data_IF_375058132652
#
_entry.id   IF_375058132652
#
_cell.length_a   1.000
_cell.length_b   1.000
_cell.length_c   1.000
_cell.angle_alpha   90.00
_cell.angle_beta   90.00
_cell.angle_gamma   90.00
#
_symmetry.space_group_name_H-M   'P 1'
#
loop_
_entity.id
_entity.type
_entity.pdbx_description
1 polymer ?
#
# COMPACT_ATOMS: atom_id res chain seq x y z
N UNK A 1 4.16 10.62 -13.05
CA UNK A 1 3.98 9.30 -13.06
C UNK A 1 5.58 8.17 -12.92
N UNK A 2 6.14 8.61 -13.84
CA UNK A 2 7.81 8.10 -13.48
C UNK A 2 8.35 8.01 -11.82
N UNK A 3 8.70 9.34 -11.00
CA UNK A 3 8.68 9.41 -9.40
C UNK A 3 8.29 8.70 -8.72
N UNK A 4 6.92 8.33 -9.00
CA UNK A 4 5.72 7.54 -8.01
C UNK A 4 5.91 5.97 -8.06
N UNK A 5 6.37 5.19 -9.00
CA UNK A 5 6.77 4.13 -9.21
C UNK A 5 7.94 3.65 -8.78
N UNK A 6 9.21 5.24 -9.17
CA UNK A 6 10.22 4.94 -8.55
C UNK A 6 9.98 4.56 -6.91
N UNK A 7 9.50 5.73 -6.10
CA UNK A 7 9.22 5.74 -4.20
C UNK A 7 8.84 4.30 -4.19
N UNK A 8 7.82 4.00 -5.05
CA UNK A 8 7.28 2.50 -4.42
C UNK A 8 7.86 1.34 -4.70
N UNK A 9 9.00 1.30 -5.69
CA UNK A 9 9.87 0.66 -5.72
C UNK A 9 11.28 0.84 -4.81
N UNK A 10 11.60 1.35 -4.62
CA UNK A 10 12.47 1.62 -3.63
C UNK A 10 12.40 1.32 -2.30
N UNK A 11 10.80 2.22 -1.98
CA UNK A 11 9.90 1.54 -0.45
C UNK A 11 10.48 0.00 -0.41
N UNK A 12 9.77 -0.40 -1.64
CA UNK A 12 9.33 -1.99 -1.31
C UNK A 12 11.17 -2.85 -1.35
N UNK A 13 12.23 -2.54 -2.20
CA UNK A 13 13.28 -3.19 -2.33
C UNK A 13 13.97 -2.51 -0.78
N UNK A 14 13.64 -1.53 -0.64
CA UNK A 14 13.91 -1.38 1.34
C UNK A 14 13.54 -1.99 2.37
N UNK A 15 12.21 -2.10 2.55
CA UNK A 15 11.93 -3.05 3.25
C UNK A 15 12.29 -4.35 2.62
N UNK A 16 12.62 -5.34 1.34
CA UNK A 16 12.74 -6.64 1.88
C UNK A 16 14.34 -6.90 2.26
N UNK A 17 15.49 -5.55 1.79
CA UNK A 17 16.54 -5.51 2.76
C UNK A 17 16.33 -5.56 4.15
N UNK A 18 15.33 -4.99 4.71
CA UNK A 18 15.24 -4.59 6.37
C UNK A 18 14.52 -6.45 6.47
N UNK A 19 13.90 -7.07 6.06
CA UNK A 19 13.26 -8.52 6.03
C UNK A 19 14.38 -9.71 6.16
N UNK A 20 15.13 -9.47 4.72
CA UNK A 20 16.44 -10.34 4.82
C UNK A 20 17.57 -10.55 5.11
N UNK A 21 16.82 -11.35 6.68
CA UNK A 21 18.23 -11.84 7.80
C UNK A 21 17.47 -13.28 7.56
N UNK A 22 16.39 -13.57 6.67
CA UNK A 22 15.98 -14.77 7.10
C UNK A 22 15.90 -15.57 5.54
N UNK A 23 16.89 -16.98 5.03
CA UNK A 23 17.28 -17.22 3.58
C UNK A 23 15.76 -17.48 2.70
N UNK A 24 14.33 -16.66 2.76
CA UNK A 24 13.25 -16.78 1.84
C UNK A 24 13.31 -15.60 1.44
N UNK A 25 13.02 -14.91 0.09
CA UNK A 25 12.28 -13.74 -0.02
C UNK A 25 11.16 -13.37 0.86
N UNK A 26 11.10 -12.60 1.44
CA UNK A 26 10.23 -11.71 2.27
C UNK A 26 9.33 -11.37 1.26
N UNK A 27 7.84 -12.04 0.82
CA UNK A 27 6.75 -11.81 0.86
C UNK A 27 6.20 -10.05 0.97
N UNK A 28 6.23 -9.17 -0.04
CA UNK A 28 5.92 -7.76 0.58
C UNK A 28 4.53 -6.90 0.05
N UNK A 29 3.18 -6.53 1.07
CA UNK A 29 2.32 -6.45 0.98
C UNK A 29 2.18 -5.20 0.15
N UNK A 30 1.19 -4.70 -0.43
CA UNK A 30 1.26 -3.42 -0.86
C UNK A 30 0.60 -2.47 0.49
N UNK A 31 0.12 -3.27 1.69
CA UNK A 31 -0.56 -2.02 2.68
C UNK A 31 1.06 -1.84 3.69
N UNK A 32 1.56 -2.77 2.98
CA UNK A 32 3.26 -2.72 3.88
C UNK A 32 3.84 -1.20 3.45
N UNK A 33 3.93 -1.25 2.10
CA UNK A 33 4.44 -0.39 1.40
C UNK A 33 3.91 1.30 1.33
N UNK A 34 2.48 0.79 1.49
CA UNK A 34 1.55 2.17 1.52
C UNK A 34 1.65 3.08 3.09
N UNK A 35 1.53 1.96 4.43
CA UNK A 35 2.04 2.38 5.69
C UNK A 35 2.99 2.85 5.81
N UNK A 36 4.40 2.28 4.85
CA UNK A 36 5.28 3.17 5.53
C UNK A 36 5.86 4.51 4.35
N UNK A 37 5.12 4.12 3.80
CA UNK A 37 4.94 5.95 2.74
C UNK A 37 4.13 6.67 3.78
N UNK A 38 3.22 6.20 4.22
CA UNK A 38 2.22 7.32 4.80
C UNK A 38 2.79 7.92 6.08
N UNK A 39 4.04 7.07 7.25
CA UNK A 39 4.73 6.99 7.93
C UNK A 39 5.58 8.36 7.90
N UNK A 40 6.55 7.82 6.46
CA UNK A 40 7.69 9.29 5.87
C UNK A 40 6.82 10.46 5.77
N UNK A 41 5.58 10.42 4.88
CA UNK A 41 5.20 11.64 4.47
C UNK A 41 4.51 12.29 5.75
N UNK A 42 3.99 11.38 6.72
CA UNK A 42 3.18 12.29 8.05
C UNK A 42 4.90 12.90 8.45
N UNK A 43 5.71 12.51 8.88
CA UNK A 43 7.06 12.97 9.82
C UNK A 43 7.48 13.99 8.95
N UNK A 44 7.77 14.29 7.53
CA UNK A 44 8.28 15.48 6.42
C UNK A 44 7.54 16.27 6.98
N UNK A 45 5.75 16.25 6.79
CA UNK A 45 5.01 17.31 7.34
C UNK A 45 4.95 17.55 8.85
N UNK A 46 5.55 17.18 9.58
CA UNK A 46 5.48 17.16 11.20
C UNK A 46 4.37 16.99 11.47
N UNK A 47 3.43 16.11 11.24
CA UNK A 47 2.59 15.12 11.47
C UNK A 47 3.17 14.13 12.46
N UNK A 48 2.06 13.82 13.64
CA UNK A 48 2.50 12.30 14.19
C UNK A 48 1.91 11.61 13.57
N UNK A 49 2.96 10.37 13.43
CA UNK A 49 2.78 9.37 12.61
C UNK A 49 1.73 8.30 13.24
N UNK A 50 0.64 8.67 13.85
CA UNK A 50 -0.39 7.82 14.41
C UNK A 50 -1.24 7.04 14.24
N UNK A 51 -2.15 5.84 14.96
CA UNK A 51 -2.87 5.52 13.67
C UNK A 51 -3.79 6.39 13.41
N UNK A 52 -4.75 6.68 13.92
CA UNK A 52 -5.45 8.01 14.07
C UNK A 52 -5.37 8.57 12.33
N UNK A 53 -3.84 9.38 12.35
CA UNK A 53 -3.67 9.80 11.14
C UNK A 53 -3.34 9.23 9.83
N UNK A 54 -2.82 7.79 9.98
CA UNK A 54 -2.28 7.41 8.91
C UNK A 54 -3.81 6.22 8.03
N UNK A 55 -4.56 6.38 9.05
CA UNK A 55 -6.66 6.24 9.15
C UNK A 55 -6.90 7.01 7.57
N UNK A 56 -6.84 8.29 8.15
CA UNK A 56 -6.98 9.51 7.64
C UNK A 56 -6.30 9.91 5.66
N UNK A 57 -4.86 9.82 6.08
CA UNK A 57 -3.92 10.06 5.20
C UNK A 57 -3.19 8.72 4.18
N UNK A 58 -3.76 7.57 4.28
CA UNK A 58 -3.68 6.65 3.54
C UNK A 58 -4.34 5.93 2.71
N UNK A 59 -4.69 5.02 1.97
CA UNK A 59 -5.69 4.45 1.34
C UNK A 59 -6.04 2.86 1.95
N UNK A 60 -5.15 3.03 3.21
CA UNK A 60 -5.48 1.08 3.71
C UNK A 60 -6.76 1.13 4.54
N UNK A 61 -7.34 0.51 4.59
CA UNK A 61 -8.59 0.11 5.97
C UNK A 61 -7.93 0.58 7.37
N UNK A 62 -8.51 0.94 8.01
CA UNK A 62 -7.95 0.75 9.11
C UNK A 62 -7.54 -0.47 10.02
N UNK A 63 -8.02 -1.46 9.86
CA UNK A 63 -7.92 -3.22 10.00
C UNK A 63 -6.56 -3.23 9.47
N UNK A 64 -6.66 -3.29 8.72
CA UNK A 64 -5.38 -3.49 7.49
C UNK A 64 -4.39 -2.68 7.93
N UNK A 65 -4.48 -0.96 8.04
CA UNK A 65 -3.53 -0.38 9.12
C UNK A 65 -3.00 -1.14 10.17
N UNK A 66 -3.83 -1.40 11.42
CA UNK A 66 -3.17 -1.91 13.21
C UNK A 66 -2.61 -2.89 12.48
N UNK A 67 -3.17 -4.24 11.60
CA UNK A 67 -2.23 -5.30 11.03
C UNK A 67 -0.92 -5.13 10.93
N UNK A 68 -0.83 -4.58 9.78
CA UNK A 68 0.34 -4.04 9.10
C UNK A 68 1.49 -3.59 10.20
N UNK A 69 0.72 -2.50 11.10
CA UNK A 69 2.04 -2.23 12.06
C UNK A 69 2.46 -3.32 12.68
N UNK A 70 1.63 -3.83 13.44
CA UNK A 70 2.22 -4.87 14.35
C UNK A 70 2.78 -6.03 13.83
N UNK A 71 2.98 -6.21 12.31
CA UNK A 71 3.68 -6.94 11.55
C UNK A 71 5.19 -6.41 11.23
N UNK A 72 5.23 -5.01 10.96
CA UNK A 72 6.35 -3.75 10.68
C UNK A 72 7.11 -3.58 11.94
N UNK A 73 6.45 -3.88 13.55
CA UNK A 73 6.92 -3.85 14.45
C UNK A 73 7.57 -5.54 15.19
N UNK A 74 6.89 -6.20 14.84
CA UNK A 74 7.54 -7.78 15.46
C UNK A 74 8.44 -7.68 14.42
N UNK A 75 9.15 -7.01 13.14
CA UNK A 75 9.77 -7.24 12.20
C UNK A 75 11.24 -6.48 12.76
N UNK A 76 11.26 -5.83 13.73
CA UNK A 76 11.72 -4.43 13.99
C UNK A 76 12.24 -3.52 12.86
N UNK A 77 11.18 -3.33 12.05
CA UNK A 77 11.16 -2.12 11.13
C UNK A 77 10.58 -0.92 11.89
N UNK A 78 9.46 -0.63 12.29
CA UNK A 78 8.76 0.49 13.08
C UNK A 78 8.96 0.08 14.41
N UNK A 79 8.69 1.56 15.34
CA UNK A 79 8.67 0.87 17.10
C UNK A 79 7.59 2.13 17.47
N UNK A 80 6.83 1.77 18.52
CA UNK A 80 5.59 2.43 19.00
C UNK A 80 6.38 3.22 19.83
N UNK A 81 5.81 4.32 20.00
CA UNK A 81 6.49 5.84 20.89
C UNK A 81 5.65 6.12 22.06
N UNK A 82 6.09 6.35 23.20
CA UNK A 82 5.14 6.73 24.05
C UNK A 82 3.88 7.61 23.72
N UNK A 83 4.06 8.83 22.96
CA UNK A 83 3.31 9.23 22.25
C UNK A 83 2.26 8.66 21.45
N UNK A 84 1.70 7.35 21.63
CA UNK A 84 1.37 6.55 20.56
C UNK A 84 1.83 6.46 18.82
N UNK A 85 3.02 7.14 18.73
CA UNK A 85 3.69 7.52 17.35
C UNK A 85 4.44 6.23 16.80
N UNK A 86 4.72 6.23 15.10
CA UNK A 86 5.37 5.68 15.16
C UNK A 86 6.43 5.86 14.60
N UNK A 87 7.70 5.41 14.70
CA UNK A 87 9.26 5.63 14.40
C UNK A 87 9.48 4.49 13.47
N UNK A 88 10.50 4.60 12.78
CA UNK A 88 11.49 3.82 11.71
C UNK A 88 12.58 3.42 13.36
N UNK A 89 13.26 2.14 13.42
CA UNK A 89 14.30 1.54 13.62
C UNK A 89 15.40 1.74 12.54
N UNK A 90 16.28 3.01 12.97
CA UNK A 90 17.24 3.71 11.62
C UNK A 90 16.70 4.30 10.55
N UNK A 91 17.50 4.52 10.25
CA UNK A 91 17.84 5.55 9.05
C UNK A 91 16.23 4.89 7.72
N UNK A 92 15.97 5.89 7.12
CA UNK A 92 15.09 5.81 6.13
C UNK A 92 15.61 6.06 4.83
N UNK A 93 16.03 5.62 3.87
CA UNK A 93 17.10 6.10 2.75
C UNK A 93 17.09 7.63 1.96
N UNK A 94 18.09 7.91 2.02
CA UNK A 94 17.39 9.27 1.35
C UNK A 94 16.86 9.31 0.09
N UNK A 95 17.04 8.43 -0.67
CA UNK A 95 16.36 8.63 -2.02
C UNK A 95 14.83 8.59 -1.16
N UNK A 96 14.18 7.67 -0.92
CA UNK A 96 12.95 7.32 -0.19
C UNK A 96 12.52 9.32 -0.14
N UNK A 97 13.32 9.70 1.12
CA UNK A 97 13.11 10.98 1.35
C UNK A 97 12.84 11.90 0.16
N UNK A 98 13.87 11.96 -0.05
CA UNK A 98 13.70 13.12 -1.09
C UNK A 98 12.24 12.27 -2.47
N UNK A 99 12.44 11.62 -3.07
CA UNK A 99 11.50 11.13 -4.09
C UNK A 99 9.73 11.12 -2.95
N UNK A 100 9.96 11.85 -1.90
CA UNK A 100 8.50 11.72 -0.92
C UNK A 100 8.13 13.14 -0.69
N UNK A 101 9.40 14.11 -0.38
CA UNK A 101 9.24 15.70 -0.04
C UNK A 101 8.17 16.57 -0.62
N UNK A 102 7.74 16.37 -2.19
CA UNK A 102 7.01 17.15 -2.90
C UNK A 102 5.35 16.21 -2.44
N UNK A 103 5.37 15.52 -1.47
CA UNK A 103 3.34 14.74 -1.74
C UNK A 103 3.18 14.82 -0.54
N UNK A 104 2.25 15.18 -0.82
CA UNK A 104 1.19 15.53 0.69
C UNK A 104 0.80 14.30 0.88
N UNK A 105 0.28 13.99 2.06
CA UNK A 105 -0.59 12.60 2.52
C UNK A 105 -1.71 12.34 2.05
N UNK A 106 -2.42 13.85 1.68
CA UNK A 106 -3.45 13.61 0.74
C UNK A 106 -3.53 13.07 -0.63
N UNK A 107 -2.16 13.56 -1.00
CA UNK A 107 -2.42 13.04 -2.53
C UNK A 107 -2.36 11.08 -2.06
N UNK A 108 -1.75 10.71 -1.16
CA UNK A 108 -1.46 9.03 -1.50
C UNK A 108 -3.20 8.65 -1.92
N UNK A 109 -4.30 9.08 -1.25
CA UNK A 109 -5.55 8.33 -2.00
C UNK A 109 -5.49 8.99 -3.45
N UNK A 110 -5.26 10.14 -3.92
CA UNK A 110 -5.19 10.05 -5.44
C UNK A 110 -4.42 9.38 -6.37
N UNK A 111 -3.00 9.35 -5.49
CA UNK A 111 -2.11 7.84 -6.30
C UNK A 111 -2.55 6.99 -6.41
N UNK A 112 -3.61 6.14 -5.35
CA UNK A 112 -3.90 5.23 -5.88
C UNK A 112 -5.07 5.23 -6.98
N UNK A 113 -5.81 5.82 -6.83
CA UNK A 113 -6.66 6.58 -8.66
C UNK A 113 -5.59 6.28 -9.67
N UNK A 114 -4.68 7.42 -9.82
CA UNK A 114 -3.99 7.10 -10.97
C UNK A 114 -2.92 5.86 -10.97
N UNK A 115 -2.36 4.99 -10.07
CA UNK A 115 -1.93 3.42 -10.31
C UNK A 115 -2.91 3.27 -11.18
N UNK A 116 -4.53 2.77 -10.54
CA UNK A 116 -5.62 2.08 -10.81
C UNK A 116 -5.75 2.83 -12.47
N UNK A 117 -5.86 4.25 -12.59
CA UNK A 117 -5.67 4.47 -13.92
C UNK A 117 -4.76 3.91 -15.01
N UNK A 118 -3.61 4.12 -14.54
CA UNK A 118 -2.34 3.59 -15.17
C UNK A 118 -1.85 2.20 -15.76
N UNK A 119 -2.74 1.66 -14.31
CA UNK A 119 -2.58 -0.18 -14.37
C UNK A 119 -3.21 -0.70 -15.73
N UNK A 120 -5.07 0.42 -15.68
CA UNK A 120 -5.75 -0.05 -16.55
C UNK A 120 -5.25 0.07 -17.84
N UNK A 121 -5.14 1.55 -18.14
CA UNK A 121 -4.28 1.62 -19.33
C UNK A 121 -3.04 0.98 -19.88
N UNK A 122 -2.02 0.15 -18.92
CA UNK A 122 -1.17 -0.54 -19.52
C UNK A 122 -1.75 -1.82 -19.67
N UNK A 123 -2.56 -2.12 -19.18
CA UNK A 123 -3.30 -3.44 -19.24
C UNK A 123 -4.39 -3.46 -20.46
N UNK A 124 -4.47 -2.32 -21.16
CA UNK A 124 -5.45 -2.04 -22.54
C UNK A 124 -4.29 -2.08 -23.27
N UNK A 125 -2.92 -1.55 -22.97
CA UNK A 125 -2.13 -1.66 -24.32
C UNK A 125 -1.57 -2.89 -24.39
N UNK A 126 -1.17 -3.78 -23.07
CA UNK A 126 -1.16 -4.92 -23.36
C UNK A 126 -1.94 -6.15 -23.89
N UNK A 127 -3.47 -5.60 -23.88
CA UNK A 127 -4.26 -6.51 -24.68
C UNK A 127 -4.61 -6.57 -25.65
N UNK A 128 -4.16 -5.25 -26.03
CA UNK A 128 -3.91 -4.33 -27.82
C UNK A 128 -2.83 -4.90 -28.48
N UNK A 129 -2.22 -5.54 -27.51
CA UNK A 129 -0.40 -6.25 -28.30
C UNK A 129 -0.48 -7.64 -28.28
N UNK A 130 -1.40 -7.99 -27.65
CA UNK A 130 -1.72 -9.86 -27.38
C UNK A 130 -2.73 -9.81 -29.05
N UNK A 131 -2.57 -11.31 -29.43
CA UNK A 131 -3.39 -11.72 -30.72
C UNK A 131 -4.79 -12.15 -29.95
N UNK A 132 -5.67 -11.12 -29.24
CA UNK A 132 -7.01 -11.00 -28.77
C UNK A 132 -8.05 -10.63 -29.19
N UNK A 133 -9.30 -11.56 -29.72
CA UNK A 133 -9.98 -10.92 -30.29
C UNK A 133 -10.61 -9.98 -29.73
N UNK A 134 -11.52 -8.60 -30.40
CA UNK A 134 -11.98 -7.14 -29.63
C UNK A 134 -12.83 -8.18 -28.53
N UNK A 135 -13.70 -8.92 -28.55
CA UNK A 135 -14.80 -9.95 -27.58
C UNK A 135 -14.11 -10.71 -26.37
N UNK A 136 -13.06 -10.39 -26.34
CA UNK A 136 -12.11 -11.58 -25.56
C UNK A 136 -11.80 -10.14 -24.73
N UNK A 137 -11.45 -9.17 -25.47
CA UNK A 137 -10.29 -8.18 -24.51
C UNK A 137 -11.51 -7.60 -23.89
N UNK A 138 -12.86 -7.55 -24.28
CA UNK A 138 -14.32 -6.83 -23.38
C UNK A 138 -14.58 -7.93 -22.53
N UNK A 139 -14.46 -8.96 -22.21
CA UNK A 139 -14.96 -10.14 -21.41
C UNK A 139 -13.68 -10.14 -20.28
N UNK A 140 -12.65 -9.65 -20.51
CA UNK A 140 -11.72 -9.65 -19.81
C UNK A 140 -11.79 -8.47 -18.70
N UNK A 141 -11.79 -7.27 -19.75
CA UNK A 141 -12.38 -6.14 -18.93
C UNK A 141 -13.69 -5.58 -17.98
N UNK A 142 -14.59 -6.64 -18.37
CA UNK A 142 -15.95 -6.88 -18.18
C UNK A 142 -15.40 -7.66 -16.49
N UNK A 143 -14.83 -8.88 -16.64
CA UNK A 143 -14.61 -9.61 -15.37
C UNK A 143 -13.52 -8.94 -14.08
N UNK A 144 -12.89 -7.86 -14.54
CA UNK A 144 -12.05 -7.37 -13.75
C UNK A 144 -13.06 -6.15 -13.16
N UNK A 145 -13.63 -5.58 -13.54
CA UNK A 145 -14.99 -4.80 -13.46
C UNK A 145 -15.90 -5.44 -11.87
N UNK A 146 -16.13 -6.92 -12.29
CA UNK A 146 -16.83 -7.89 -11.55
C UNK A 146 -15.37 -7.86 -10.36
N UNK A 147 -14.88 -7.93 -10.20
CA UNK A 147 -13.88 -8.52 -8.91
C UNK A 147 -14.01 -7.30 -8.20
N UNK A 148 -14.39 -5.88 -8.11
CA UNK A 148 -14.55 -5.07 -7.61
C UNK A 148 -16.00 -5.24 -6.75
N UNK A 149 -17.18 -5.74 -7.10
CA UNK A 149 -18.35 -6.34 -6.23
C UNK A 149 -17.89 -7.47 -5.26
N UNK A 150 -17.03 -8.11 -5.94
CA UNK A 150 -16.91 -9.45 -5.11
C UNK A 150 -16.03 -9.16 -3.88
N UNK A 151 -15.71 -8.01 -3.52
CA UNK A 151 -14.27 -7.73 -2.48
C UNK A 151 -15.71 -7.05 -1.42
N UNK A 152 -16.51 -6.71 -1.69
CA UNK A 152 -17.44 -5.97 -0.92
C UNK A 152 -18.41 -7.41 0.21
N UNK A 153 -18.63 -7.94 -1.23
CA UNK A 153 -19.72 -8.99 -0.87
C UNK A 153 -18.64 -10.23 0.16
N UNK A 154 -17.62 -10.44 0.17
CA UNK A 154 -16.68 -11.16 0.98
C UNK A 154 -15.95 -10.46 2.20
N UNK A 155 -15.75 -9.04 2.34
CA UNK A 155 -15.95 -8.02 3.24
C UNK A 155 -16.84 -8.19 3.99
N UNK A 156 -18.17 -8.53 3.65
CA UNK A 156 -19.34 -7.82 4.25
C UNK A 156 -19.61 -9.82 5.18
N UNK A 157 -19.06 -10.77 4.10
CA UNK A 157 -19.32 -12.20 4.87
C UNK A 157 -18.23 -12.26 5.57
N UNK A 158 -16.98 -11.58 5.17
CA UNK A 158 -16.12 -11.69 6.87
C UNK A 158 -16.63 -10.75 7.90
N UNK A 159 -17.09 -10.20 7.68
CA UNK A 159 -18.47 -9.02 9.12
C UNK A 159 -19.07 -10.15 10.05
N UNK A 160 -20.02 -10.96 8.77
CA UNK A 160 -20.99 -11.96 9.79
C UNK A 160 -20.31 -12.73 10.32
N UNK A 161 -19.21 -13.61 10.17
CA UNK A 161 -18.42 -14.59 10.31
C UNK A 161 -17.92 -14.13 12.31
N UNK A 162 -17.29 -13.08 12.11
CA UNK A 162 -16.34 -12.17 13.15
C UNK A 162 -17.63 -12.14 14.60
N UNK A 163 -18.92 -11.82 14.61
CA UNK A 163 -19.76 -12.03 15.67
C UNK A 163 -19.95 -13.52 16.75
N UNK A 164 -19.75 -14.75 16.00
CA UNK A 164 -20.03 -15.81 16.12
C UNK A 164 -19.08 -16.74 16.95
N UNK A 165 -17.86 -15.96 17.50
CA UNK A 165 -17.54 -16.55 18.77
C UNK A 165 -17.51 -15.85 20.00
N UNK A 166 -18.15 -15.90 20.93
CA UNK A 166 -18.04 -15.44 22.64
C UNK A 166 -19.57 -16.71 22.94
#
# INVERSE_FOLDING_TARGET
>A
MRTFFEVISTVNRWLRQRYSSTSSTPRIFWNQIMVVLGIIMLKQENIAPTLGNLERYTPVPKSSIYRTLKVLEEESILIQKEDKSYGFYGEVPQDILELSTNRTPVELGGLVEEIESAMKKQMKQMLQTLPLQQDQIEQVSKRIDTIKPEKKELDALSSLVGDGFM
#
